data_IF_036984151216
#
_entry.id   IF_036984151216
#
_cell.length_a   1.000
_cell.length_b   1.000
_cell.length_c   1.000
_cell.angle_alpha   90.00
_cell.angle_beta   90.00
_cell.angle_gamma   90.00
#
_symmetry.space_group_name_H-M   'P 1'
#
loop_
_entity.id
_entity.type
_entity.pdbx_description
1 polymer ?
#
# COMPACT_ATOMS: atom_id res chain seq x y z
N UNK A 1 -5.24 20.11 -3.64
CA UNK A 1 -4.18 20.94 -3.45
C UNK A 1 -3.74 19.35 -2.55
N UNK A 2 -2.91 18.38 -3.06
CA UNK A 2 -2.62 17.92 -4.55
C UNK A 2 -3.17 17.19 -5.55
N UNK A 3 -2.94 16.55 -6.52
CA UNK A 3 -2.91 16.33 -8.00
C UNK A 3 -2.97 18.41 -8.42
N UNK A 4 -2.97 18.99 -7.84
CA UNK A 4 -2.43 20.32 -8.29
C UNK A 4 -1.32 20.93 -7.43
N UNK A 5 -0.62 21.99 -8.77
CA UNK A 5 0.66 22.46 -7.91
C UNK A 5 0.07 23.49 -6.71
N UNK A 6 1.27 24.01 -5.90
CA UNK A 6 2.13 23.61 -5.47
C UNK A 6 1.95 22.08 -5.16
N UNK A 7 3.52 21.34 -5.82
CA UNK A 7 3.79 20.24 -5.40
C UNK A 7 4.40 19.98 -4.02
N UNK A 8 5.08 19.21 -3.50
CA UNK A 8 5.88 18.68 -2.60
C UNK A 8 6.96 18.14 -2.96
N UNK A 9 8.09 18.88 -2.75
CA UNK A 9 9.50 18.77 -3.31
C UNK A 9 10.77 17.63 -3.08
N UNK A 10 9.74 17.34 -1.96
CA UNK A 10 10.48 16.23 -1.11
C UNK A 10 9.51 15.41 -0.82
N UNK A 11 10.10 13.98 -0.21
CA UNK A 11 9.44 13.13 0.59
C UNK A 11 9.90 13.21 1.77
N UNK A 12 8.60 13.60 3.00
CA UNK A 12 8.65 13.56 4.33
C UNK A 12 8.50 12.53 4.92
N UNK A 13 9.15 12.54 6.15
CA UNK A 13 9.20 11.29 6.95
C UNK A 13 7.54 10.66 7.48
N UNK A 14 7.74 9.55 7.34
CA UNK A 14 5.98 8.90 7.69
C UNK A 14 4.89 9.11 5.95
N UNK A 15 5.32 9.43 5.39
CA UNK A 15 4.53 9.58 4.05
C UNK A 15 4.75 7.84 3.61
N UNK A 16 3.78 7.72 2.73
CA UNK A 16 4.06 6.36 1.92
C UNK A 16 4.45 6.45 0.36
N UNK A 17 5.11 5.66 -0.05
CA UNK A 17 5.26 5.53 -1.46
C UNK A 17 4.70 4.43 -2.36
N UNK A 18 3.85 4.36 -2.98
CA UNK A 18 3.53 3.80 -4.13
C UNK A 18 3.64 3.54 -5.78
N UNK A 19 3.62 2.91 -6.05
CA UNK A 19 4.31 2.45 -7.57
C UNK A 19 4.63 1.13 -7.63
N UNK A 20 5.45 0.47 -8.69
CA UNK A 20 6.10 -0.78 -8.79
C UNK A 20 7.28 -0.62 -8.11
N UNK A 21 6.98 -2.19 -7.31
CA UNK A 21 8.48 -2.47 -6.49
C UNK A 21 9.76 -1.83 -6.42
N UNK A 22 10.18 -2.10 -8.12
CA UNK A 22 11.70 -1.49 -8.34
C UNK A 22 11.67 -0.32 -8.53
N UNK A 23 10.91 0.42 -8.71
CA UNK A 23 10.79 1.95 -8.63
C UNK A 23 10.51 2.72 -7.47
N UNK A 24 9.67 1.92 -6.51
CA UNK A 24 9.75 2.61 -5.36
C UNK A 24 11.11 2.30 -4.70
N UNK A 25 11.66 1.26 -4.94
CA UNK A 25 12.86 0.94 -4.51
C UNK A 25 13.90 1.49 -5.08
N UNK A 26 13.97 2.06 -6.36
CA UNK A 26 14.86 2.76 -7.09
C UNK A 26 14.68 4.70 -6.37
N UNK A 27 13.55 4.91 -6.01
CA UNK A 27 13.53 6.03 -5.60
C UNK A 27 14.14 6.55 -4.24
N UNK A 28 14.06 5.20 -3.34
CA UNK A 28 14.67 5.38 -2.29
C UNK A 28 16.14 5.27 -2.20
N UNK A 29 16.13 4.51 -3.06
CA UNK A 29 17.91 4.07 -3.46
C UNK A 29 18.92 5.20 -3.96
N UNK A 30 18.05 5.96 -5.10
CA UNK A 30 18.52 6.93 -5.83
C UNK A 30 18.33 8.75 -6.28
N UNK A 31 17.00 8.54 -5.82
CA UNK A 31 16.82 9.79 -5.78
C UNK A 31 16.73 10.94 -4.97
N UNK A 32 17.70 12.16 -4.96
CA UNK A 32 18.19 12.65 -3.64
C UNK A 32 16.39 13.76 -2.68
N UNK A 33 15.18 13.47 -3.67
CA UNK A 33 13.91 14.03 -2.98
C UNK A 33 13.40 12.89 -2.20
N UNK A 34 13.92 12.09 -2.15
CA UNK A 34 13.65 10.22 -1.10
C UNK A 34 14.68 9.84 -0.26
N UNK A 35 15.61 10.79 0.08
CA UNK A 35 17.15 10.38 0.83
C UNK A 35 16.82 10.18 2.23
N UNK A 36 15.03 11.18 2.83
CA UNK A 36 15.04 11.53 3.73
C UNK A 36 14.58 9.91 4.54
N UNK A 37 14.06 8.90 3.78
CA UNK A 37 14.03 7.50 4.12
C UNK A 37 15.12 6.61 4.11
N UNK A 38 16.15 6.64 3.72
CA UNK A 38 17.51 6.50 4.42
C UNK A 38 18.04 7.24 5.42
N UNK A 39 17.54 8.40 6.04
CA UNK A 39 17.84 9.15 6.71
C UNK A 39 17.23 8.29 8.08
N UNK A 40 18.11 7.31 8.95
CA UNK A 40 17.58 6.48 9.99
C UNK A 40 17.78 7.47 11.14
N UNK A 41 16.49 8.32 11.54
CA UNK A 41 16.31 9.02 12.75
C UNK A 41 16.42 8.30 14.36
N UNK A 42 16.61 9.32 15.34
CA UNK A 42 17.37 8.88 16.17
C UNK A 42 16.54 7.76 17.07
N UNK A 43 17.67 6.67 18.28
CA UNK A 43 17.36 5.86 19.17
C UNK A 43 16.09 5.97 19.38
N UNK A 44 15.25 4.69 19.25
CA UNK A 44 14.02 4.22 20.03
C UNK A 44 14.73 4.59 22.05
N UNK A 45 12.98 4.39 22.26
CA UNK A 45 13.56 4.18 23.66
C UNK A 45 14.18 3.61 24.21
N UNK A 46 14.21 2.21 23.41
CA UNK A 46 15.62 1.01 23.63
C UNK A 46 16.74 1.28 23.04
N UNK A 47 17.08 2.73 22.69
CA UNK A 47 18.00 2.76 22.16
C UNK A 47 18.57 2.42 20.50
N UNK A 48 17.67 1.78 19.96
CA UNK A 48 17.72 1.03 18.69
C UNK A 48 17.20 2.13 17.26
N UNK A 49 18.12 2.09 16.45
CA UNK A 49 17.24 3.04 15.10
C UNK A 49 15.95 3.04 14.93
N UNK A 50 15.12 3.10 14.97
CA UNK A 50 13.31 2.67 13.96
C UNK A 50 13.01 4.26 13.06
N UNK A 51 13.39 3.65 11.72
CA UNK A 51 12.64 4.55 10.65
C UNK A 51 11.05 4.30 10.34
N UNK A 52 10.20 5.20 10.37
CA UNK A 52 8.87 5.15 9.83
C UNK A 52 8.88 4.38 8.62
N UNK A 53 7.66 3.44 8.87
CA UNK A 53 7.86 2.75 7.16
C UNK A 53 6.93 3.62 6.04
N UNK A 54 7.86 3.57 4.88
CA UNK A 54 7.36 4.40 4.21
C UNK A 54 6.87 3.73 3.03
N UNK A 55 6.36 2.31 2.98
CA UNK A 55 6.15 1.73 1.87
C UNK A 55 4.59 0.51 2.94
N UNK A 56 3.61 0.64 2.19
CA UNK A 56 2.92 -0.27 2.44
C UNK A 56 3.18 -2.07 2.84
N UNK A 57 4.19 -2.49 2.15
CA UNK A 57 4.83 -3.70 2.57
C UNK A 57 5.06 -3.81 3.70
N UNK A 58 5.52 -2.79 4.89
CA UNK A 58 5.60 -2.77 5.98
C UNK A 58 4.12 -2.92 7.20
N UNK A 59 3.26 -2.46 6.56
CA UNK A 59 2.04 -2.80 7.74
C UNK A 59 1.59 -4.02 6.89
N UNK A 60 1.78 -5.55 7.47
CA UNK A 60 1.80 -6.39 7.35
C UNK A 60 0.21 -6.95 8.38
N UNK A 61 -0.47 -7.71 7.42
CA UNK A 61 -1.87 -8.36 7.94
C UNK A 61 -1.46 -9.42 8.68
N UNK A 62 -2.55 -10.01 9.47
CA UNK A 62 -2.26 -11.12 10.05
C UNK A 62 -2.22 -12.30 8.96
N UNK A 63 -2.21 -12.60 7.93
CA UNK A 63 -2.02 -13.85 7.44
C UNK A 63 -0.52 -13.52 6.66
N UNK A 64 -0.27 -12.38 6.18
CA UNK A 64 1.01 -12.13 5.90
C UNK A 64 2.32 -12.35 6.93
N UNK A 65 1.92 -11.76 8.31
CA UNK A 65 2.74 -11.61 9.21
C UNK A 65 3.04 -13.89 9.69
N UNK A 66 1.33 -14.64 9.73
CA UNK A 66 2.36 -15.82 10.05
C UNK A 66 2.51 -16.33 8.62
N UNK A 67 2.66 -16.51 7.41
CA UNK A 67 2.80 -16.71 6.36
C UNK A 67 4.51 -16.69 6.69
N UNK A 68 4.90 -15.50 6.61
CA UNK A 68 6.24 -15.05 7.31
C UNK A 68 6.92 -15.53 8.30
N UNK A 69 5.89 -15.91 9.50
CA UNK A 69 6.65 -16.69 10.74
C UNK A 69 6.79 -17.72 10.45
N UNK A 70 5.62 -19.21 9.92
CA UNK A 70 6.00 -20.07 9.29
C UNK A 70 6.95 -20.78 8.07
N UNK A 71 7.49 -19.76 7.14
CA UNK A 71 8.68 -19.55 6.18
C UNK A 71 9.46 -19.76 6.95
N UNK A 72 9.67 -18.69 8.02
CA UNK A 72 10.99 -18.50 8.75
C UNK A 72 11.93 -19.84 9.04
N UNK A 73 10.24 -20.04 10.16
CA UNK A 73 10.80 -21.61 10.88
C UNK A 73 11.04 -22.84 10.55
N UNK A 74 10.75 -22.51 9.23
CA UNK A 74 10.53 -23.93 8.53
C UNK A 74 12.09 -23.69 7.65
N UNK A 75 12.46 -22.81 6.94
CA UNK A 75 13.65 -22.17 6.63
C UNK A 75 15.41 -22.35 7.05
N UNK A 76 14.58 -22.49 8.73
CA UNK A 76 15.68 -22.11 10.04
C UNK A 76 16.04 -23.73 10.05
N UNK A 77 14.89 -24.97 10.27
CA UNK A 77 15.19 -26.20 10.47
C UNK A 77 15.95 -26.66 9.08
N UNK A 78 15.37 -26.09 7.89
CA UNK A 78 15.81 -26.79 6.39
C UNK A 78 17.58 -26.78 6.71
N UNK A 79 18.01 -25.35 7.34
CA UNK A 79 19.06 -25.61 7.50
C UNK A 79 20.15 -26.02 8.28
N UNK A 80 18.77 -26.33 9.65
CA UNK A 80 19.69 -26.93 10.29
C UNK A 80 19.89 -28.64 10.71
N UNK A 81 19.50 -29.06 9.57
CA UNK A 81 18.90 -30.47 9.17
C UNK A 81 19.69 -30.83 7.97
N UNK A 82 20.97 -29.47 7.99
CA UNK A 82 22.35 -29.52 6.67
C UNK A 82 21.66 -30.43 5.31
N UNK A 83 20.29 -30.03 5.03
CA UNK A 83 19.56 -29.99 3.31
C UNK A 83 20.49 -28.83 2.58
N UNK A 84 20.40 -28.75 2.23
CA UNK A 84 21.57 -27.97 0.86
C UNK A 84 20.26 -26.85 0.50
N UNK A 85 20.04 -26.00 1.46
CA UNK A 85 19.07 -24.69 0.77
C UNK A 85 20.31 -24.01 0.03
N UNK A 86 20.02 -24.39 -1.14
CA UNK A 86 21.14 -24.20 -2.45
C UNK A 86 20.26 -22.97 -3.60
N UNK A 87 18.83 -22.44 -2.79
CA UNK A 87 18.19 -21.54 -3.74
C UNK A 87 18.41 -19.95 -3.26
N UNK A 88 18.90 -19.46 -4.10
CA UNK A 88 18.83 -17.77 -4.06
C UNK A 88 17.63 -17.30 -3.75
N UNK A 89 16.61 -18.15 -4.01
CA UNK A 89 15.01 -16.85 -4.24
C UNK A 89 14.74 -17.35 -2.64
N UNK A 90 15.26 -18.72 -2.23
CA UNK A 90 14.53 -18.92 -0.68
C UNK A 90 15.74 -18.22 0.82
N UNK A 91 16.43 -17.73 0.06
CA UNK A 91 17.62 -16.99 0.82
C UNK A 91 17.00 -15.22 0.71
N UNK A 92 16.64 -14.72 -0.89
CA UNK A 92 16.37 -13.49 -0.43
C UNK A 92 15.12 -13.44 0.06
N UNK A 93 13.90 -14.19 -0.08
CA UNK A 93 12.86 -13.86 0.36
C UNK A 93 13.20 -14.00 2.17
N UNK A 94 13.72 -15.32 2.53
CA UNK A 94 14.30 -14.64 4.15
C UNK A 94 14.81 -13.80 4.51
N UNK A 95 15.50 -13.23 3.78
CA UNK A 95 15.90 -12.43 4.12
C UNK A 95 14.78 -10.99 4.37
N UNK A 96 13.85 -10.75 3.26
CA UNK A 96 13.04 -10.08 2.97
C UNK A 96 11.74 -10.06 4.26
N UNK A 97 12.02 -11.48 4.58
CA UNK A 97 11.05 -11.54 5.46
C UNK A 97 11.61 -10.78 6.91
N UNK A 98 12.78 -11.57 7.27
CA UNK A 98 13.56 -10.70 7.85
C UNK A 98 13.40 -9.62 8.48
N UNK A 99 13.41 -8.95 7.15
CA UNK A 99 13.31 -7.30 7.23
C UNK A 99 11.82 -6.29 7.75
N UNK A 100 11.31 -7.51 6.83
CA UNK A 100 9.50 -6.86 7.70
C UNK A 100 9.42 -7.32 9.20
N UNK A 101 9.47 -8.59 9.43
CA UNK A 101 9.54 -8.50 10.73
C UNK A 101 10.55 -7.78 12.23
N UNK A 102 11.61 -7.09 11.32
CA UNK A 102 12.21 -6.70 12.56
C UNK A 102 11.66 -5.13 12.52
N UNK A 103 11.05 -4.24 11.28
CA UNK A 103 10.44 -3.44 11.68
C UNK A 103 9.32 -3.56 12.05
N UNK A 104 8.07 -4.47 12.02
CA UNK A 104 7.06 -4.59 13.02
C UNK A 104 7.10 -5.13 14.35
N UNK A 105 8.46 -5.52 14.24
CA UNK A 105 9.00 -5.43 16.70
C UNK A 105 9.44 -4.39 16.93
N UNK A 106 9.20 -3.43 16.52
CA UNK A 106 9.57 -2.09 16.92
C UNK A 106 8.21 -1.85 17.83
N UNK A 107 8.29 -1.20 19.37
CA UNK A 107 7.06 -0.55 20.14
C UNK A 107 6.54 0.49 19.20
N UNK A 108 7.64 1.26 18.39
CA UNK A 108 6.97 2.56 18.14
C UNK A 108 5.84 2.19 16.90
N UNK A 109 6.27 1.35 16.29
CA UNK A 109 5.48 0.53 15.04
C UNK A 109 4.18 -0.10 15.35
N UNK A 110 3.90 0.13 16.81
CA UNK A 110 2.50 -0.55 17.46
C UNK A 110 1.37 0.26 17.07
N UNK A 111 1.96 1.42 17.36
CA UNK A 111 0.53 2.57 16.87
C UNK A 111 0.02 2.78 15.32
N UNK A 112 1.25 2.89 14.22
CA UNK A 112 0.94 2.80 13.25
C UNK A 112 0.42 0.96 12.55
N UNK A 113 0.66 0.28 13.38
CA UNK A 113 -0.54 -1.25 13.43
C UNK A 113 -1.52 -0.92 13.57
N UNK A 114 -1.65 -0.23 14.70
CA UNK A 114 -3.03 0.14 15.54
C UNK A 114 -3.92 0.88 14.68
N UNK A 115 -3.19 2.27 14.13
CA UNK A 115 -4.00 3.43 13.30
C UNK A 115 -4.73 2.91 12.40
N UNK A 116 -3.62 2.38 10.95
CA UNK A 116 -3.96 1.54 10.06
C UNK A 116 -5.20 0.32 10.42
N UNK A 117 -4.98 -0.68 11.42
CA UNK A 117 -6.34 -1.96 11.76
C UNK A 117 -7.51 -1.37 12.30
N UNK A 118 -7.46 -0.28 12.91
CA UNK A 118 -8.68 0.82 13.37
C UNK A 118 -9.39 1.30 12.04
N UNK A 119 -8.86 1.89 11.42
CA UNK A 119 -8.99 2.35 10.06
C UNK A 119 -9.75 0.92 8.92
N UNK A 120 -9.34 0.20 9.16
CA UNK A 120 -9.47 -1.28 8.42
C UNK A 120 -10.83 -1.88 8.97
N UNK A 121 -10.88 -2.29 10.07
CA UNK A 121 -11.88 -2.74 10.59
C UNK A 121 -13.49 -1.78 10.61
N UNK A 122 -13.14 -0.75 10.70
CA UNK A 122 -14.85 0.30 10.20
C UNK A 122 -14.79 0.18 8.79
N UNK A 123 -13.54 -0.43 7.43
CA UNK A 123 -13.99 0.10 6.19
C UNK A 123 -14.70 -1.03 5.81
N UNK A 124 -15.98 -1.13 5.03
CA UNK A 124 -17.21 -2.07 4.71
C UNK A 124 -16.29 -3.00 4.23
N UNK A 125 -15.23 -2.69 2.96
CA UNK A 125 -15.10 -3.33 2.09
C UNK A 125 -13.43 -3.82 2.82
N UNK A 126 -12.67 -3.46 3.14
CA UNK A 126 -11.48 -3.76 3.36
C UNK A 126 -11.30 -4.42 4.68
N UNK A 127 -11.96 -4.38 5.57
CA UNK A 127 -12.03 -5.06 7.11
C UNK A 127 -11.93 -6.82 7.01
N UNK A 128 -12.09 -7.32 5.83
CA UNK A 128 -12.19 -8.88 5.59
C UNK A 128 -10.09 -8.90 5.25
N UNK A 129 -8.86 -8.19 5.43
CA UNK A 129 -8.03 -8.28 5.27
C UNK A 129 -7.58 -9.02 6.82
N UNK A 130 -7.89 -8.38 7.61
CA UNK A 130 -7.68 -8.63 9.37
C UNK A 130 -8.18 -10.40 9.54
N UNK A 131 -9.01 -11.58 8.87
CA UNK A 131 -9.08 -12.20 8.84
C UNK A 131 -7.99 -13.21 8.87
N UNK A 132 -7.62 -14.32 9.73
CA UNK A 132 -6.61 -14.98 10.01
C UNK A 132 -6.71 -16.28 8.88
N UNK A 133 -8.05 -16.50 8.67
CA UNK A 133 -8.07 -17.45 8.05
C UNK A 133 -8.58 -17.79 6.62
N UNK A 134 -8.07 -16.29 6.22
CA UNK A 134 -7.98 -16.34 4.53
C UNK A 134 -6.74 -16.71 3.75
N UNK A 135 -6.77 -17.30 2.86
CA UNK A 135 -5.42 -17.32 1.96
C UNK A 135 -5.01 -15.99 1.73
N UNK A 136 -3.67 -15.47 1.53
CA UNK A 136 -3.11 -14.86 0.99
C UNK A 136 -2.76 -15.39 -0.27
N UNK A 137 -4.05 -14.19 -1.23
CA UNK A 137 -3.84 -13.86 -2.53
C UNK A 137 -3.97 -12.54 -3.05
N UNK A 138 -3.77 -12.64 -4.53
CA UNK A 138 -3.56 -10.68 -5.29
C UNK A 138 -5.05 -9.81 -4.91
N UNK A 139 -6.18 -10.75 -4.89
CA UNK A 139 -7.56 -9.74 -4.15
C UNK A 139 -7.37 -9.48 -2.75
N UNK A 140 -6.29 -9.98 -1.51
CA UNK A 140 -6.23 -9.53 -0.38
C UNK A 140 -5.64 -8.95 -0.42
N UNK A 141 -3.64 -9.00 -0.90
CA UNK A 141 -3.11 -8.01 -0.87
C UNK A 141 -3.50 -6.56 -1.54
N UNK A 142 -4.59 -6.49 -2.76
CA UNK A 142 -5.11 -5.53 -3.42
C UNK A 142 -6.21 -4.76 -2.20
N UNK A 143 -6.65 -5.21 -1.53
CA UNK A 143 -7.89 -4.81 -0.68
C UNK A 143 -6.95 -4.15 0.27
N UNK A 144 -5.67 -4.93 1.26
CA UNK A 144 -4.65 -4.19 1.74
C UNK A 144 -4.05 -2.65 1.41
N UNK A 145 -3.73 -2.79 -0.17
CA UNK A 145 -3.08 -1.66 -0.64
C UNK A 145 -4.14 -0.51 -0.86
N UNK A 146 -5.25 -0.73 -1.02
CA UNK A 146 -6.30 0.16 -1.74
C UNK A 146 -6.54 0.83 0.26
N UNK A 147 -6.79 -0.24 1.22
CA UNK A 147 -7.37 0.17 2.48
C UNK A 147 -5.95 1.30 3.48
N UNK A 148 -4.45 0.87 2.70
CA UNK A 148 -3.71 1.82 2.85
C UNK A 148 -3.83 3.32 2.53
N UNK A 149 -4.16 3.43 0.65
CA UNK A 149 -4.31 4.56 0.34
C UNK A 149 -5.94 5.52 1.12
N UNK A 150 -7.13 4.98 1.64
CA UNK A 150 -7.97 4.71 2.50
C UNK A 150 -7.57 5.82 3.34
N UNK A 151 -6.33 4.59 4.11
CA UNK A 151 -6.49 4.73 5.67
C UNK A 151 -5.87 6.22 5.51
N UNK A 152 -4.58 6.54 4.81
CA UNK A 152 -3.83 7.24 5.06
C UNK A 152 -4.92 9.02 3.98
N UNK A 153 -5.51 8.80 3.10
CA UNK A 153 -6.15 9.96 2.77
C UNK A 153 -8.00 10.16 3.36
N UNK A 154 -8.61 8.98 4.02
CA UNK A 154 -9.71 9.18 4.67
C UNK A 154 -9.82 8.77 5.90
N UNK A 155 -8.58 8.63 7.31
CA UNK A 155 -8.66 8.23 7.93
C UNK A 155 -8.57 9.51 9.00
N UNK A 156 -9.40 9.53 10.09
CA UNK A 156 -9.47 10.93 10.84
C UNK A 156 -8.64 10.93 12.29
N UNK A 157 -7.38 10.40 12.03
CA UNK A 157 -6.47 10.05 13.08
C UNK A 157 -5.44 11.16 12.94
N UNK A 158 -4.89 11.69 14.14
CA UNK A 158 -3.74 12.62 14.52
C UNK A 158 -2.35 12.03 13.18
N UNK A 159 -2.23 10.95 13.69
CA UNK A 159 -0.65 10.09 12.60
C UNK A 159 -1.07 10.33 11.21
N UNK A 160 -2.22 10.11 10.91
CA UNK A 160 -2.14 10.47 9.20
C UNK A 160 -2.59 11.60 8.87
N UNK A 161 -2.98 12.80 9.93
CA UNK A 161 -2.96 14.30 9.07
C UNK A 161 -2.29 14.65 8.22
N UNK A 162 -0.51 14.43 8.48
CA UNK A 162 0.47 15.15 8.02
C UNK A 162 0.99 13.94 6.87
N UNK A 163 0.50 12.59 6.87
CA UNK A 163 0.90 11.84 6.15
C UNK A 163 0.45 12.29 4.34
N UNK A 164 1.59 12.17 3.75
CA UNK A 164 1.23 12.23 2.03
C UNK A 164 1.68 10.71 1.37
N UNK A 165 1.32 10.61 0.39
CA UNK A 165 1.29 9.32 -0.70
C UNK A 165 1.90 9.81 -2.00
N UNK A 166 3.34 9.35 -2.07
CA UNK A 166 3.70 9.40 -2.95
C UNK A 166 3.84 8.63 -3.63
N UNK A 167 3.10 8.56 -5.26
CA UNK A 167 3.12 7.53 -6.33
C UNK A 167 3.70 7.54 -7.90
N UNK A 168 4.57 6.68 -7.74
CA UNK A 168 5.66 6.83 -8.96
C UNK A 168 4.73 6.11 -10.35
N UNK A 169 5.42 7.00 -11.09
CA UNK A 169 4.27 6.24 -12.60
C UNK A 169 5.65 6.13 -13.21
N UNK A 170 6.53 6.16 -12.85
CA UNK A 170 8.15 5.78 -13.76
C UNK A 170 7.74 3.87 -14.27
N UNK A 171 7.46 4.02 -15.67
CA UNK A 171 7.57 2.32 -15.85
C UNK A 171 6.68 1.45 -15.84
N UNK A 172 5.52 2.64 -15.78
CA UNK A 172 3.89 2.28 -15.35
C UNK A 172 2.98 2.16 -16.86
N UNK A 173 2.98 1.63 -18.19
CA UNK A 173 1.94 1.05 -18.95
C UNK A 173 0.71 1.83 -18.73
N UNK A 174 0.36 2.77 -18.54
CA UNK A 174 -0.90 3.42 -18.16
C UNK A 174 -2.13 2.99 -19.24
N UNK A 175 -1.92 2.56 -20.22
CA UNK A 175 -2.99 1.72 -21.17
C UNK A 175 -2.94 0.29 -21.20
N UNK A 176 -2.62 -0.17 -20.35
CA UNK A 176 -2.56 -1.52 -19.73
C UNK A 176 -3.39 -1.47 -18.41
N UNK A 177 -3.21 -0.51 -17.78
CA UNK A 177 -3.71 0.00 -16.38
C UNK A 177 -5.55 0.12 -16.63
N UNK A 178 -5.43 1.21 -17.96
CA UNK A 178 -6.87 1.78 -18.18
C UNK A 178 -7.64 0.30 -18.79
N UNK A 179 -6.78 -0.44 -19.57
CA UNK A 179 -7.80 -1.57 -20.12
C UNK A 179 -7.73 -2.68 -19.24
N UNK A 180 -7.28 -2.88 -17.86
CA UNK A 180 -7.51 -4.07 -16.93
C UNK A 180 -6.37 -5.10 -18.10
N UNK A 181 -5.58 -5.15 -19.09
CA UNK A 181 -5.15 -6.09 -19.67
C UNK A 181 -3.90 -6.42 -18.66
N UNK A 182 -3.33 -5.47 -17.30
CA UNK A 182 -2.64 -5.84 -16.56
C UNK A 182 -3.23 -6.19 -14.83
N UNK A 183 -2.85 -7.34 -14.33
CA UNK A 183 -3.32 -7.75 -13.29
C UNK A 183 -2.01 -7.56 -12.21
N UNK A 184 -1.70 -6.37 -11.98
CA UNK A 184 -1.07 -6.07 -10.65
C UNK A 184 -1.17 -4.92 -10.08
N UNK A 185 -1.18 -4.89 -8.88
CA UNK A 185 -1.60 -4.56 -7.66
C UNK A 185 -1.46 -2.68 -7.38
N UNK A 186 -0.21 -2.37 -8.03
CA UNK A 186 0.15 -1.19 -8.79
C UNK A 186 -1.38 -0.37 -9.63
N UNK A 187 -1.44 -1.47 -10.57
CA UNK A 187 -2.65 -1.07 -11.66
C UNK A 187 -4.00 -1.04 -10.93
N UNK A 188 -4.26 -2.22 -9.70
CA UNK A 188 -5.49 -1.62 -8.84
C UNK A 188 -5.75 -0.58 -7.96
N UNK A 189 -4.18 0.19 -7.77
CA UNK A 189 -4.06 1.26 -6.95
C UNK A 189 -4.49 2.51 -7.76
N UNK A 190 -3.49 2.34 -8.81
CA UNK A 190 -4.08 3.77 -9.80
C UNK A 190 -5.53 3.62 -10.27
N UNK A 191 -6.11 3.00 -10.52
CA UNK A 191 -7.55 2.94 -10.55
C UNK A 191 -8.25 2.86 -9.45
N UNK A 192 -8.29 2.93 -8.29
CA UNK A 192 -8.78 3.06 -7.09
C UNK A 192 -8.61 5.08 -7.16
N UNK A 193 -6.91 5.41 -6.87
CA UNK A 193 -7.07 6.65 -7.07
C UNK A 193 -7.67 7.68 -7.57
N UNK A 194 -7.48 7.22 -9.03
CA UNK A 194 -9.05 8.07 -10.28
C UNK A 194 -10.14 7.57 -9.75
N UNK A 195 -11.02 6.76 -9.49
CA UNK A 195 -12.04 6.53 -9.15
C UNK A 195 -12.53 7.46 -7.91
N UNK A 196 -11.69 7.92 -7.17
CA UNK A 196 -11.80 9.15 -5.76
C UNK A 196 -10.95 9.63 -6.12
N UNK A 197 -10.86 10.42 -7.66
CA UNK A 197 -10.32 11.46 -7.60
C UNK A 197 -10.77 13.15 -7.46
N UNK A 198 -12.25 13.16 -7.58
CA UNK A 198 -13.20 14.13 -6.81
C UNK A 198 -13.24 14.05 -5.14
N UNK A 199 -12.82 13.28 -4.32
CA UNK A 199 -13.31 13.13 -3.35
C UNK A 199 -11.44 14.48 -2.87
N UNK A 200 -12.21 15.37 -1.85
CA UNK A 200 -11.09 16.61 -1.64
C UNK A 200 -10.05 15.82 -0.45
N UNK A 201 -10.34 15.10 0.17
CA UNK A 201 -9.43 14.52 0.97
C UNK A 201 -8.30 13.91 0.68
N UNK A 202 -8.28 12.51 -0.91
CA UNK A 202 -8.03 11.89 -1.82
C UNK A 202 -6.97 12.79 -2.31
N UNK A 203 -7.36 13.59 -2.89
CA UNK A 203 -6.81 14.81 -3.52
C UNK A 203 -6.20 15.92 -2.88
N UNK A 204 -6.24 16.04 -1.35
CA UNK A 204 -5.54 16.71 -0.47
C UNK A 204 -4.59 16.00 -0.19
N UNK A 205 -4.09 14.72 -0.82
CA UNK A 205 -3.04 13.82 0.13
C UNK A 205 -2.29 13.01 -0.81
N UNK A 206 -2.51 13.01 -2.25
CA UNK A 206 -1.99 11.98 -3.01
C UNK A 206 -0.56 12.69 -4.44
N UNK A 207 0.42 13.05 -4.22
CA UNK A 207 1.44 13.40 -5.41
C UNK A 207 1.61 12.32 -6.11
N UNK A 208 1.45 12.78 -7.56
CA UNK A 208 2.48 12.10 -8.72
C UNK A 208 3.66 12.47 -8.75
N UNK A 209 4.58 11.26 -9.45
CA UNK A 209 5.77 11.16 -9.25
C UNK A 209 6.71 10.95 -10.94
N UNK A 210 6.88 11.50 -11.64
CA UNK A 210 7.29 11.09 -13.16
C UNK A 210 8.68 11.22 -13.23
N UNK A 211 9.58 10.44 -13.53
CA UNK A 211 11.44 10.70 -14.09
C UNK A 211 11.94 11.53 -13.08
N UNK A 212 11.82 11.20 -11.96
CA UNK A 212 12.29 11.35 -10.62
C UNK A 212 11.55 13.37 -10.25
N UNK A 213 10.26 13.51 -10.90
CA UNK A 213 9.66 14.90 -10.52
C UNK A 213 8.56 14.78 -10.37
N UNK A 214 8.14 16.07 -9.37
CA UNK A 214 6.39 15.75 -8.86
C UNK A 214 5.76 16.03 -10.57
N UNK A 215 4.63 15.36 -10.59
CA UNK A 215 3.94 15.88 -11.91
C UNK A 215 2.23 15.77 -11.90
N UNK A 216 1.68 16.11 -12.88
CA UNK A 216 0.03 16.38 -12.74
C UNK A 216 -0.27 14.35 -12.58
N UNK A 217 -1.44 14.12 -12.27
CA UNK A 217 -2.12 13.32 -12.27
C UNK A 217 -1.84 12.41 -14.24
N UNK A 218 -1.50 11.44 -14.33
CA UNK A 218 -1.60 10.63 -15.77
C UNK A 218 -2.90 10.43 -16.13
N UNK A 219 -4.00 11.38 -15.66
CA UNK A 219 -5.12 11.71 -16.36
C UNK A 219 -5.28 13.04 -16.74
N UNK A 220 -4.60 13.67 -16.59
CA UNK A 220 -4.82 15.22 -16.92
C UNK A 220 -3.95 15.29 -18.49
N UNK A 221 -3.16 14.30 -18.67
CA UNK A 221 -2.21 14.24 -19.79
C UNK A 221 -3.45 13.60 -21.09
N UNK A 222 -3.81 12.48 -21.04
CA UNK A 222 -4.43 11.54 -21.77
C UNK A 222 -6.12 11.40 -21.06
N UNK A 223 -6.72 12.37 -20.86
CA UNK A 223 -8.20 12.58 -20.75
C UNK A 223 -9.13 11.67 -21.12
N UNK A 224 -9.11 11.45 -22.26
CA UNK A 224 -9.60 10.24 -23.49
C UNK A 224 -9.66 9.07 -22.75
N UNK A 225 -8.44 8.82 -23.11
CA UNK A 225 -8.20 7.44 -22.05
C UNK A 225 -8.68 6.67 -20.55
N UNK A 226 -8.74 8.07 -19.68
CA UNK A 226 -9.26 7.74 -18.73
C UNK A 226 -10.57 7.23 -18.72
N UNK A 227 -11.26 8.67 -19.78
CA UNK A 227 -12.85 8.84 -19.52
C UNK A 227 -13.42 7.42 -20.48
N UNK A 228 -12.86 7.02 -21.00
CA UNK A 228 -13.46 5.77 -21.03
C UNK A 228 -12.71 4.41 -20.94
N UNK A 229 -11.78 4.55 -19.68
CA UNK A 229 -11.70 3.50 -18.44
C UNK A 229 -13.29 3.69 -17.41
N UNK A 230 -13.55 4.91 -17.07
CA UNK A 230 -14.57 5.24 -16.07
C UNK A 230 -15.83 5.37 -16.79
N UNK A 231 -15.99 5.06 -18.14
CA UNK A 231 -17.60 4.72 -19.33
C UNK A 231 -17.40 3.15 -18.79
N UNK A 232 -16.66 2.44 -18.87
CA UNK A 232 -16.35 1.04 -18.88
C UNK A 232 -17.01 0.58 -17.66
N UNK A 233 -15.89 0.91 -16.91
CA UNK A 233 -16.20 0.79 -15.43
C UNK A 233 -17.55 0.85 -14.86
N UNK A 234 -18.47 2.06 -15.18
CA UNK A 234 -20.10 2.26 -14.82
C UNK A 234 -20.61 1.55 -15.79
N UNK A 235 -20.65 1.40 -16.89
CA UNK A 235 -21.03 -0.20 -17.65
C UNK A 235 -21.50 -1.27 -17.58
N UNK A 236 -20.01 -1.57 -17.10
CA UNK A 236 -19.65 -3.18 -16.86
C UNK A 236 -20.18 -3.85 -15.17
N UNK A 237 -21.00 -2.15 -15.01
CA UNK A 237 -21.53 -2.82 -13.28
C UNK A 237 -20.74 -3.67 -12.30
N UNK A 238 -19.34 -2.43 -12.18
CA UNK A 238 -18.47 -2.60 -10.95
C UNK A 238 -19.17 -1.80 -9.62
N UNK A 239 -20.98 -3.09 -9.33
CA UNK A 239 -21.48 -2.93 -8.35
C UNK A 239 -20.54 -3.32 -7.37
N UNK A 240 -19.66 -3.47 -6.72
CA UNK A 240 -18.97 -4.03 -5.78
C UNK A 240 -19.36 -3.26 -4.46
N UNK A 241 -19.20 -2.16 -4.60
CA UNK A 241 -19.61 -0.67 -3.45
C UNK A 241 -21.42 -0.86 -3.50
N UNK A 242 -22.47 -1.21 -4.15
CA UNK A 242 -23.60 -1.33 -4.15
C UNK A 242 -23.96 -2.47 -3.56
N UNK A 243 -23.32 -3.70 -4.28
CA UNK A 243 -23.39 -5.42 -3.46
C UNK A 243 -23.06 -5.41 -2.29
N UNK A 244 -21.79 -4.74 -1.71
CA UNK A 244 -21.11 -4.63 -0.34
C UNK A 244 -22.43 -3.74 0.27
N UNK A 245 -23.10 -2.99 0.34
CA UNK A 245 -23.62 -2.00 0.95
C UNK A 245 -25.37 -3.17 0.97
N UNK A 246 -25.62 -4.05 -0.26
CA UNK A 246 -26.88 -4.75 -0.08
C UNK A 246 -26.56 -5.82 0.82
N UNK A 247 -25.99 -6.70 0.60
CA UNK A 247 -25.22 -7.65 0.95
C UNK A 247 -25.33 -7.83 2.57
N UNK A 248 -24.36 -6.98 3.39
CA UNK A 248 -24.47 -6.14 4.67
C UNK A 248 -25.84 -5.76 5.35
N UNK A 249 -26.71 -5.30 4.80
CA UNK A 249 -27.78 -4.69 5.07
C UNK A 249 -28.91 -6.58 5.70
N UNK A 250 -28.50 -7.02 4.89
CA UNK A 250 -29.57 -8.43 5.29
C UNK A 250 -28.82 -8.73 6.80
N UNK A 251 -27.43 -9.00 7.03
CA UNK A 251 -26.64 -9.74 8.19
C UNK A 251 -27.09 -8.62 9.51
N UNK A 252 -27.50 -7.52 9.32
CA UNK A 252 -28.35 -6.88 10.68
C UNK A 252 -29.15 -6.65 10.85
N UNK A 253 -29.86 -7.59 10.46
CA UNK A 253 -31.67 -8.30 10.40
C UNK A 253 -32.00 -9.52 11.26
N UNK A 254 -31.09 -10.17 11.22
CA UNK A 254 -31.19 -11.82 12.05
C UNK A 254 -30.44 -11.77 13.18
N UNK A 255 -30.04 -10.72 13.83
CA UNK A 255 -29.22 -10.78 15.12
C UNK A 255 -30.28 -9.43 16.07
N UNK A 256 -31.12 -9.14 15.76
CA UNK A 256 -32.39 -8.28 16.60
C UNK A 256 -33.27 -8.99 17.36
#
# INVERSE_FOLDING_TARGET
>A
MPFSPPFRNEFLEGDLIYGLTDERERYISRVDKFKIVKHKLTKSTSGQEFSKPAMINYYLIPVEEGEMVSFLDNFKRSIGNRQRVSNQCLINRANEYKRYLNVVAFEEYGEYKESFYSHLRKHNKYYTVLDENISKDNVIIGRKCKGGLSWVTMSNCQLTEDMHIHFILDEINIKEVVDKTRDSITAKELRWIYRHRNNREVASKIQFWLNQEPTFPPWVSDETLWANYYRRSILNHDLSGEFSRLFNYKYRKILS
#
